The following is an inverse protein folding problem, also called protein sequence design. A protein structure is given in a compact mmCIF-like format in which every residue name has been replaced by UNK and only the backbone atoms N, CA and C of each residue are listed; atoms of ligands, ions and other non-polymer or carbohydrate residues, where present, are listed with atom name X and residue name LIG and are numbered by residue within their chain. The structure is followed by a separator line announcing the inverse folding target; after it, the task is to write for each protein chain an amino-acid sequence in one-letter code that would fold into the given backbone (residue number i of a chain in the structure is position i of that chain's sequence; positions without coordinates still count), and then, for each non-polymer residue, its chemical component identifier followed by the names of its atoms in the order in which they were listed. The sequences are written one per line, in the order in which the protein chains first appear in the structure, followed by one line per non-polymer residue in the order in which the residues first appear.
data_IF_959594474752
#
_entry.id   IF_959594474752
#
_cell.length_a   1.000
_cell.length_b   1.000
_cell.length_c   1.000
_cell.angle_alpha   90.00
_cell.angle_beta   90.00
_cell.angle_gamma   90.00
#
_symmetry.space_group_name_H-M   'P 1'
#
loop_
_entity.id
_entity.type
_entity.pdbx_description
1 polymer ?
#
# COMPACT_ATOMS: atom_id res chain seq x y z
N UNK A 1 -4.75 -3.13 -60.32
CA UNK A 1 -5.56 -3.12 -58.43
C UNK A 1 -5.41 -4.11 -57.46
N UNK A 2 -4.37 -5.05 -58.09
CA UNK A 2 -3.69 -6.17 -56.73
C UNK A 2 -2.21 -6.01 -56.06
N UNK A 3 -1.76 -5.59 -57.49
CA UNK A 3 -0.02 -5.23 -56.24
C UNK A 3 -0.34 -3.94 -55.57
N UNK A 4 -0.66 -3.01 -55.33
CA UNK A 4 -1.07 -1.96 -54.43
C UNK A 4 -1.62 -2.41 -52.74
N UNK A 5 -1.96 -3.65 -52.69
CA UNK A 5 -2.46 -3.74 -51.45
C UNK A 5 -1.53 -4.84 -51.02
N UNK A 6 -0.37 -5.59 -51.28
CA UNK A 6 0.57 -6.40 -50.62
C UNK A 6 1.70 -5.20 -50.58
N UNK A 7 1.86 -4.22 -50.80
CA UNK A 7 2.67 -3.08 -50.26
C UNK A 7 2.61 -2.62 -48.91
N UNK A 8 0.97 -2.54 -48.88
CA UNK A 8 0.42 -2.09 -47.68
C UNK A 8 0.35 -2.86 -46.16
N UNK A 9 0.09 -4.41 -46.48
CA UNK A 9 0.80 -5.32 -46.05
C UNK A 9 1.55 -5.25 -44.81
N UNK A 10 3.07 -5.22 -46.37
CA UNK A 10 4.40 -5.44 -45.25
C UNK A 10 4.49 -4.55 -44.78
N UNK A 11 4.03 -3.01 -44.65
CA UNK A 11 4.24 -2.32 -43.42
C UNK A 11 3.65 -1.80 -42.15
N UNK A 12 2.51 -2.68 -42.19
CA UNK A 12 1.80 -3.04 -40.96
C UNK A 12 2.66 -4.20 -40.13
N UNK A 13 3.45 -4.67 -40.62
CA UNK A 13 3.92 -5.61 -39.96
C UNK A 13 5.33 -5.61 -39.49
N UNK A 14 5.80 -4.59 -40.22
CA UNK A 14 7.08 -4.10 -39.27
C UNK A 14 7.05 -3.25 -38.41
N UNK A 15 5.77 -2.37 -38.05
CA UNK A 15 5.79 -1.75 -36.96
C UNK A 15 4.86 -2.52 -35.29
N UNK A 16 5.30 -4.09 -35.45
CA UNK A 16 4.81 -5.10 -34.37
C UNK A 16 6.07 -5.43 -33.85
N UNK A 17 7.40 -5.02 -34.19
CA UNK A 17 8.10 -5.46 -33.24
C UNK A 17 9.24 -3.90 -32.83
N UNK A 18 8.84 -3.02 -31.57
CA UNK A 18 9.46 -3.01 -30.51
C UNK A 18 8.62 -2.54 -30.07
N UNK A 19 8.41 -3.37 -28.46
CA UNK A 19 8.11 -3.60 -27.09
C UNK A 19 8.16 -4.35 -26.48
N UNK A 20 9.39 -5.36 -26.52
CA UNK A 20 9.94 -7.03 -25.73
C UNK A 20 10.16 -5.66 -24.25
N UNK A 21 9.50 -5.09 -24.11
CA UNK A 21 9.47 -4.53 -22.86
C UNK A 21 9.09 -5.80 -21.74
N UNK A 22 9.41 -6.52 -20.99
CA UNK A 22 9.06 -7.57 -20.28
C UNK A 22 8.12 -7.36 -19.00
N UNK A 23 7.23 -6.83 -19.31
CA UNK A 23 5.97 -7.04 -18.56
C UNK A 23 6.28 -8.06 -17.61
N UNK A 24 6.45 -8.38 -16.89
CA UNK A 24 6.10 -9.14 -15.24
C UNK A 24 5.24 -7.89 -15.32
N UNK A 25 3.50 -8.43 -15.05
CA UNK A 25 2.49 -8.39 -14.65
C UNK A 25 3.16 -8.82 -12.87
N UNK A 26 3.28 -7.73 -12.13
CA UNK A 26 3.18 -8.10 -10.42
C UNK A 26 1.51 -8.89 -10.69
N UNK A 27 1.35 -9.86 -11.18
CA UNK A 27 0.00 -10.95 -10.74
C UNK A 27 0.74 -11.34 -9.46
N UNK A 28 -0.20 -10.70 -8.22
CA UNK A 28 -0.06 -11.86 -6.92
C UNK A 28 0.25 -13.43 -7.06
N UNK A 29 1.63 -13.72 -7.34
CA UNK A 29 1.61 -14.90 -7.72
C UNK A 29 0.68 -15.94 -6.66
N UNK A 30 1.01 -15.28 -5.17
CA UNK A 30 0.05 -16.02 -4.03
C UNK A 30 -1.45 -16.22 -4.55
N UNK A 31 -2.11 -15.82 -5.25
CA UNK A 31 -3.18 -15.98 -5.82
C UNK A 31 -3.49 -17.29 -6.58
N UNK A 32 -2.65 -18.03 -7.24
CA UNK A 32 -2.68 -19.51 -7.43
C UNK A 32 -2.62 -20.60 -6.36
N UNK A 33 -1.96 -19.85 -5.57
CA UNK A 33 -1.20 -21.00 -4.42
C UNK A 33 -2.23 -21.64 -3.23
N UNK A 34 -3.42 -20.84 -3.37
CA UNK A 34 -4.71 -21.31 -2.89
C UNK A 34 -5.63 -22.55 -3.29
N UNK A 35 -4.63 -22.99 -4.73
CA UNK A 35 -4.97 -24.56 -4.41
C UNK A 35 -4.02 -25.62 -4.55
N UNK A 36 -3.52 -25.73 -2.74
CA UNK A 36 -2.75 -27.21 -2.61
C UNK A 36 -4.61 -28.07 -2.93
N UNK A 37 -3.62 -29.25 -3.01
CA UNK A 37 -4.33 -30.75 -3.29
C UNK A 37 -3.63 -31.18 -1.83
N UNK A 38 -4.23 -31.66 -0.86
CA UNK A 38 -3.94 -32.26 0.61
C UNK A 38 -4.19 -31.11 1.50
N UNK A 39 -4.82 -30.98 2.57
CA UNK A 39 -5.50 -31.52 3.49
C UNK A 39 -4.34 -31.14 4.84
N UNK A 40 -3.14 -30.15 4.62
CA UNK A 40 -2.94 -29.44 6.13
C UNK A 40 -2.64 -27.92 5.81
N UNK A 41 -3.82 -27.57 6.41
CA UNK A 41 -3.91 -26.28 6.70
C UNK A 41 -2.89 -25.32 7.52
N UNK A 42 -1.76 -25.08 6.91
CA UNK A 42 -1.17 -23.83 7.31
C UNK A 42 -1.69 -22.49 7.42
N UNK A 43 -1.57 -21.76 8.75
CA UNK A 43 -2.26 -20.49 8.39
C UNK A 43 -1.58 -19.46 8.05
N UNK A 44 -3.04 -19.15 7.08
CA UNK A 44 -2.51 -18.03 6.09
C UNK A 44 -1.53 -16.45 6.18
N UNK A 45 -1.97 -16.35 7.68
CA UNK A 45 -1.40 -15.05 8.33
C UNK A 45 0.24 -15.58 8.54
N UNK A 46 1.07 -17.03 8.51
CA UNK A 46 2.43 -17.20 8.49
C UNK A 46 3.02 -16.99 7.42
N UNK A 47 2.28 -17.10 6.22
CA UNK A 47 2.49 -17.07 4.63
C UNK A 47 2.94 -15.41 4.39
N UNK A 48 1.79 -14.65 4.82
CA UNK A 48 2.20 -13.38 4.60
C UNK A 48 2.51 -12.81 5.40
N UNK A 49 2.92 -12.57 7.08
CA UNK A 49 4.39 -12.29 7.21
C UNK A 49 5.48 -13.08 6.99
N UNK A 50 5.60 -14.17 6.53
CA UNK A 50 7.32 -14.25 5.80
C UNK A 50 7.56 -14.10 4.21
N UNK A 51 6.09 -13.25 3.53
CA UNK A 51 6.48 -12.71 2.51
C UNK A 51 6.91 -11.19 2.71
N UNK A 52 5.85 -10.41 3.54
CA UNK A 52 6.41 -9.29 3.81
C UNK A 52 8.12 -8.78 4.72
N UNK A 53 8.37 -10.41 5.63
CA UNK A 53 9.96 -10.73 6.31
C UNK A 53 10.61 -10.92 5.12
N UNK A 54 10.40 -11.07 3.88
CA UNK A 54 11.08 -11.54 2.32
C UNK A 54 11.22 -10.09 1.85
N UNK A 55 10.41 -9.36 1.48
CA UNK A 55 10.81 -7.74 1.36
C UNK A 55 11.86 -7.54 1.91
N UNK A 56 11.98 -7.18 3.33
CA UNK A 56 12.64 -6.93 4.55
C UNK A 56 14.39 -7.54 3.75
N UNK A 57 14.20 -8.55 3.81
CA UNK A 57 15.48 -9.56 3.68
C UNK A 57 16.31 -9.32 2.34
N UNK A 58 15.44 -8.71 1.25
CA UNK A 58 16.08 -7.85 -0.14
C UNK A 58 16.97 -6.76 0.04
N UNK A 59 16.72 -5.87 1.08
CA UNK A 59 17.79 -5.11 1.30
C UNK A 59 18.83 -5.34 1.80
N UNK A 60 19.16 -6.97 2.53
CA UNK A 60 20.47 -7.25 3.30
C UNK A 60 21.26 -7.71 2.16
N UNK A 61 20.83 -7.88 0.39
CA UNK A 61 21.37 -9.11 -0.27
C UNK A 61 22.36 -7.94 -1.37
N UNK A 62 21.29 -6.57 -1.50
CA UNK A 62 22.81 -5.77 -1.91
C UNK A 62 23.52 -4.79 -1.42
N UNK A 63 23.95 -5.53 -0.68
CA UNK A 63 25.25 -4.82 0.69
C UNK A 63 26.60 -5.98 0.01
N UNK A 64 26.28 -6.99 -1.10
CA UNK A 64 27.33 -7.79 -1.52
C UNK A 64 28.45 -7.16 -2.82
N UNK A 65 27.54 -6.42 -3.44
CA UNK A 65 27.76 -5.51 -4.68
C UNK A 65 27.70 -4.25 -4.52
N UNK A 66 28.54 -3.21 -4.22
CA UNK A 66 28.71 -1.84 -4.98
C UNK A 66 30.30 -1.53 -4.15
N UNK A 67 31.13 -1.21 -5.30
CA UNK A 67 32.12 -0.14 -5.38
C UNK A 67 32.04 1.17 -5.12
N UNK A 68 32.89 2.10 -4.97
CA UNK A 68 32.99 3.78 -3.77
C UNK A 68 32.15 4.23 -5.01
N UNK A 69 31.36 5.43 -4.66
CA UNK A 69 30.78 6.18 -4.99
C UNK A 69 31.82 7.63 -6.14
N UNK A 70 31.25 7.83 -7.15
CA UNK A 70 32.29 9.35 -7.79
C UNK A 70 31.65 10.34 -6.83
N UNK A 71 32.43 11.49 -7.15
CA UNK A 71 31.80 12.46 -5.98
C UNK A 71 30.82 13.73 -7.13
N UNK A 72 30.00 14.04 -6.35
CA UNK A 72 28.73 15.08 -6.98
C UNK A 72 29.03 16.28 -7.62
N UNK A 73 28.32 16.47 -8.66
CA UNK A 73 27.98 17.58 -9.36
C UNK A 73 27.07 18.42 -8.56
N UNK A 74 27.39 20.16 -8.42
CA UNK A 74 26.15 20.70 -7.59
C UNK A 74 24.82 20.68 -8.70
N UNK A 75 23.87 20.81 -8.17
CA UNK A 75 22.85 21.47 -8.86
C UNK A 75 21.21 20.85 -9.15
N UNK A 76 21.30 19.65 -8.69
CA UNK A 76 19.67 19.15 -9.49
C UNK A 76 19.57 17.99 -7.93
N UNK A 77 18.31 18.52 -7.54
CA UNK A 77 17.66 18.29 -6.30
C UNK A 77 17.44 16.68 -6.56
N UNK A 78 17.25 15.91 -5.89
CA UNK A 78 17.34 14.36 -5.46
C UNK A 78 15.94 13.97 -4.88
N UNK A 79 15.10 14.14 -6.28
CA UNK A 79 13.10 14.27 -6.12
C UNK A 79 13.23 12.42 -6.43
N UNK A 80 12.79 11.52 -5.72
CA UNK A 80 12.15 10.40 -6.13
C UNK A 80 10.68 10.56 -6.16
N UNK A 81 9.84 10.52 -7.14
CA UNK A 81 8.55 10.33 -7.09
C UNK A 81 8.24 8.97 -7.53
N UNK A 82 7.20 7.99 -6.84
CA UNK A 82 6.79 6.65 -7.04
C UNK A 82 5.31 6.65 -7.61
N UNK A 83 5.05 6.69 -8.43
CA UNK A 83 3.61 6.44 -8.90
C UNK A 83 3.19 4.93 -8.66
N UNK A 84 1.97 4.90 -7.48
CA UNK A 84 1.36 3.25 -7.67
C UNK A 84 0.31 3.59 -8.01
N UNK A 85 -0.03 2.75 -9.09
CA UNK A 85 -1.06 2.50 -9.63
C UNK A 85 -2.16 1.31 -9.03
N UNK A 86 -3.69 1.72 -8.93
CA UNK A 86 -4.42 0.65 -8.79
C UNK A 86 -4.53 -0.38 -9.93
N UNK A 87 -4.74 -1.62 -9.44
CA UNK A 87 -4.72 -2.53 -10.47
C UNK A 87 -6.39 -2.76 -11.10
N UNK A 88 -6.51 -2.45 -12.61
CA UNK A 88 -7.95 -2.59 -13.16
C UNK A 88 -8.86 -1.78 -13.03
N UNK A 89 -9.38 -0.76 -14.07
CA UNK A 89 -10.74 -0.05 -14.37
C UNK A 89 -11.82 -0.69 -13.45
N UNK A 90 -12.13 0.49 -12.53
CA UNK A 90 -13.91 0.77 -12.76
C UNK A 90 -14.17 1.97 -12.12
N UNK A 91 -14.79 2.72 -13.15
CA UNK A 91 -14.92 4.20 -12.67
C UNK A 91 -15.86 4.49 -11.68
N UNK A 92 -15.83 5.75 -11.17
CA UNK A 92 -16.97 6.52 -10.25
C UNK A 92 -16.45 7.32 -9.81
N UNK A 93 -17.63 8.24 -9.22
CA UNK A 93 -17.68 9.90 -9.76
C UNK A 93 -17.05 10.86 -8.30
N UNK A 94 -16.46 11.63 -8.73
CA UNK A 94 -15.59 12.73 -8.40
C UNK A 94 -16.31 13.48 -7.22
N UNK A 95 -16.21 13.68 -6.12
CA UNK A 95 -16.58 15.10 -4.91
C UNK A 95 -14.92 15.83 -4.69
N UNK A 96 -14.40 16.45 -5.52
CA UNK A 96 -13.17 17.29 -5.48
C UNK A 96 -13.45 18.80 -4.41
N UNK A 97 -13.37 18.89 -3.58
CA UNK A 97 -13.03 20.25 -3.12
C UNK A 97 -11.39 21.10 -3.17
N UNK A 98 -11.07 21.66 -4.41
CA UNK A 98 -9.96 22.48 -4.29
C UNK A 98 -9.18 23.10 -3.03
N UNK A 99 -8.13 23.11 -3.18
CA UNK A 99 -7.17 24.08 -2.68
C UNK A 99 -6.23 24.28 -3.04
N UNK A 100 -5.78 25.32 -3.36
CA UNK A 100 -4.32 26.08 -4.10
C UNK A 100 -2.94 26.16 -3.44
N UNK A 101 -2.20 26.10 -4.31
CA UNK A 101 -0.83 26.44 -4.53
C UNK A 101 0.06 25.64 -3.00
N UNK A 102 0.09 24.66 -2.74
CA UNK A 102 0.76 23.43 -3.19
C UNK A 102 0.78 22.73 -4.48
N UNK A 103 1.18 21.82 -5.06
CA UNK A 103 1.03 20.96 -5.91
C UNK A 103 -0.16 19.78 -5.47
N UNK A 104 -0.54 19.82 -4.25
CA UNK A 104 -1.41 18.95 -3.90
C UNK A 104 -0.97 17.85 -2.34
N UNK A 105 0.67 18.30 -2.25
CA UNK A 105 0.77 17.90 -1.44
C UNK A 105 0.74 18.09 0.11
N UNK A 106 1.04 16.69 1.07
CA UNK A 106 1.32 17.27 2.13
C UNK A 106 2.42 16.63 2.67
N UNK A 107 3.47 17.27 3.47
CA UNK A 107 4.63 16.61 3.92
C UNK A 107 4.83 16.43 5.22
N UNK A 108 4.94 15.19 5.52
CA UNK A 108 5.77 14.64 6.84
C UNK A 108 7.50 15.03 6.83
N UNK A 109 7.89 15.21 8.06
CA UNK A 109 9.77 14.68 8.31
C UNK A 109 9.80 13.45 8.02
N UNK A 110 11.32 13.37 7.49
CA UNK A 110 11.77 11.91 7.55
C UNK A 110 12.29 12.19 8.82
N UNK A 111 12.38 10.55 9.45
CA UNK A 111 13.65 10.43 10.50
C UNK A 111 14.26 9.74 10.64
N UNK A 112 15.82 10.37 10.69
CA UNK A 112 17.01 9.33 10.76
C UNK A 112 16.91 8.31 11.79
N UNK A 113 17.39 7.08 10.94
CA UNK A 113 17.50 5.98 11.68
C UNK A 113 19.25 5.80 11.36
N UNK A 114 20.00 5.55 12.58
CA UNK A 114 21.26 5.52 12.16
C UNK A 114 21.63 4.35 12.26
N UNK A 115 20.97 3.18 12.74
CA UNK A 115 21.87 1.52 12.06
C UNK A 115 21.18 1.57 11.00
N UNK A 116 20.03 1.50 10.29
CA UNK A 116 19.13 1.30 8.84
C UNK A 116 19.46 2.75 8.05
N UNK A 117 19.99 3.36 7.77
CA UNK A 117 20.07 4.68 7.40
C UNK A 117 19.14 4.68 5.66
N UNK A 118 18.49 2.98 5.11
CA UNK A 118 18.39 2.68 3.62
C UNK A 118 16.81 3.21 4.09
N UNK A 119 16.21 3.23 5.44
CA UNK A 119 14.65 3.10 5.47
C UNK A 119 14.53 4.68 5.18
N UNK A 120 13.63 4.98 4.65
CA UNK A 120 12.57 6.08 4.68
C UNK A 120 11.79 5.79 6.11
N UNK A 121 11.61 6.03 7.35
CA UNK A 121 10.97 6.33 8.30
C UNK A 121 10.00 7.61 8.33
N UNK A 122 8.84 7.51 8.65
CA UNK A 122 7.83 8.75 9.32
C UNK A 122 8.02 8.53 10.42
N UNK A 123 7.14 9.58 10.92
CA UNK A 123 6.36 9.25 12.51
C UNK A 123 5.13 9.52 12.32
N UNK A 124 4.85 8.12 12.77
CA UNK A 124 2.83 8.41 12.54
C UNK A 124 2.29 8.62 13.90
N UNK A 125 1.24 9.50 14.18
CA UNK A 125 1.28 10.71 15.57
C UNK A 125 -0.46 9.72 15.90
N UNK A 126 -1.38 9.71 14.90
CA UNK A 126 -2.37 8.90 14.76
C UNK A 126 -3.28 8.49 13.90
N UNK A 127 -3.87 7.46 13.71
CA UNK A 127 -4.98 6.69 12.91
C UNK A 127 -6.59 7.47 13.21
N UNK A 128 -7.60 7.79 11.91
CA UNK A 128 -8.75 8.39 12.12
C UNK A 128 -9.30 7.50 11.61
N UNK A 129 -10.68 7.03 12.29
CA UNK A 129 -11.16 5.94 11.99
C UNK A 129 -12.86 6.49 12.22
N UNK A 130 -13.30 7.15 11.09
CA UNK A 130 -14.69 7.92 10.91
C UNK A 130 -14.26 8.85 12.16
N UNK A 131 -15.31 9.23 13.56
CA UNK A 131 -14.47 10.11 13.97
C UNK A 131 -14.02 9.98 15.04
N UNK A 132 -13.40 8.81 15.43
CA UNK A 132 -12.63 8.18 16.15
C UNK A 132 -11.33 8.49 15.98
N UNK A 133 -10.14 9.38 16.43
CA UNK A 133 -8.70 9.39 16.61
C UNK A 133 -8.05 8.56 17.70
N UNK A 134 -7.55 7.92 17.25
CA UNK A 134 -6.68 6.94 17.84
C UNK A 134 -5.01 7.20 17.82
N UNK A 135 -4.88 7.24 18.78
CA UNK A 135 -3.16 7.81 19.36
C UNK A 135 -2.24 6.94 18.77
N UNK A 136 -1.18 6.85 18.42
CA UNK A 136 -0.68 5.93 18.12
C UNK A 136 0.90 6.10 19.11
N UNK A 137 1.75 5.32 19.60
CA UNK A 137 2.63 5.39 20.60
C UNK A 137 3.86 5.49 20.23
N UNK A 138 4.71 6.31 21.33
CA UNK A 138 6.00 7.06 20.71
C UNK A 138 6.88 6.38 19.69
N UNK A 139 6.67 4.41 19.34
CA UNK A 139 7.45 3.51 19.11
C UNK A 139 7.07 3.65 17.29
N UNK A 140 6.02 4.36 17.22
CA UNK A 140 5.69 4.91 15.46
C UNK A 140 6.16 6.00 15.23
N UNK A 141 6.59 6.92 16.24
CA UNK A 141 6.87 8.36 15.89
C UNK A 141 8.19 8.73 16.51
N UNK A 142 9.05 7.90 16.49
CA UNK A 142 10.56 8.41 16.94
C UNK A 142 11.17 6.86 16.78
N UNK A 143 12.85 6.97 15.94
CA UNK A 143 13.77 5.98 15.83
C UNK A 143 14.55 5.54 16.79
N UNK A 144 14.92 4.89 17.92
CA UNK A 144 15.60 5.06 18.99
C UNK A 144 17.55 4.99 17.98
N UNK A 145 18.30 5.03 19.18
CA UNK A 145 19.63 4.58 18.82
C UNK A 145 20.18 3.39 18.49
N UNK A 146 19.63 2.72 18.53
CA UNK A 146 19.41 0.91 18.45
C UNK A 146 18.69 0.76 16.83
N UNK A 147 17.80 2.06 16.47
CA UNK A 147 17.61 2.17 14.99
C UNK A 147 15.71 1.08 15.16
N UNK A 148 15.50 1.32 16.28
CA UNK A 148 13.91 0.57 16.42
C UNK A 148 13.41 2.07 16.04
N UNK A 149 12.17 1.43 15.69
CA UNK A 149 10.53 2.77 16.01
C UNK A 149 10.95 3.41 14.41
N UNK A 150 9.63 4.40 14.58
CA UNK A 150 9.23 4.93 13.52
C UNK A 150 8.60 4.38 12.54
N UNK A 151 7.90 4.55 11.48
CA UNK A 151 7.20 4.07 10.62
C UNK A 151 7.57 4.11 9.20
N UNK A 152 8.30 3.02 8.48
CA UNK A 152 8.48 3.03 7.43
C UNK A 152 7.84 2.79 5.89
N UNK A 153 7.67 3.93 5.22
CA UNK A 153 7.25 4.10 3.91
C UNK A 153 7.71 2.97 2.69
N UNK A 154 7.51 2.16 2.68
CA UNK A 154 7.80 0.69 1.97
C UNK A 154 6.60 0.32 0.72
N UNK A 155 6.89 0.90 -0.91
CA UNK A 155 5.93 -0.23 -1.60
C UNK A 155 6.23 -1.56 -2.06
N UNK A 156 7.15 -1.65 -1.11
CA UNK A 156 7.81 -3.52 -1.37
C UNK A 156 7.08 -4.34 -0.45
N UNK A 157 5.97 -3.52 0.38
CA UNK A 157 5.12 -4.38 1.30
C UNK A 157 3.76 -4.30 1.03
N UNK A 158 2.98 -5.33 0.58
CA UNK A 158 1.98 -5.35 0.28
C UNK A 158 0.70 -4.28 1.14
N UNK A 159 0.48 -4.66 2.37
CA UNK A 159 -0.76 -4.12 3.89
C UNK A 159 0.34 -3.62 4.66
N UNK A 160 -0.37 -2.58 5.10
CA UNK A 160 0.05 -1.64 5.95
C UNK A 160 0.32 -3.08 7.48
N UNK A 161 1.41 -2.54 7.82
CA UNK A 161 1.81 -3.33 9.47
C UNK A 161 1.96 -2.58 10.39
N UNK A 162 0.87 -2.34 11.40
CA UNK A 162 0.88 -2.01 12.41
C UNK A 162 0.93 -2.72 13.99
N UNK A 163 1.93 -2.47 14.84
CA UNK A 163 2.53 -2.73 16.33
C UNK A 163 0.99 -3.90 16.79
N UNK A 164 1.03 -5.00 16.93
CA UNK A 164 -0.14 -5.32 17.78
C UNK A 164 -1.31 -4.56 18.18
N UNK A 165 -0.86 -3.90 19.14
CA UNK A 165 -1.47 -3.14 20.10
C UNK A 165 -2.68 -2.02 18.67
N UNK A 166 -1.80 -1.24 17.96
CA UNK A 166 -2.01 -0.22 17.24
C UNK A 166 -3.19 -0.96 16.66
N UNK A 167 -2.91 -1.86 15.78
CA UNK A 167 -3.39 -2.25 15.06
C UNK A 167 -4.90 -2.83 15.76
N UNK A 168 -5.01 -3.83 16.86
CA UNK A 168 -5.65 -3.94 17.48
C UNK A 168 -7.04 -2.76 17.88
N UNK A 169 -6.70 -1.62 18.20
CA UNK A 169 -7.63 -0.10 18.41
C UNK A 169 -8.35 -0.06 17.40
N UNK A 170 -7.21 0.34 16.20
CA UNK A 170 -7.59 0.36 15.08
C UNK A 170 -8.50 -0.62 14.56
N UNK A 171 -8.51 -1.97 14.63
CA UNK A 171 -9.55 -2.96 13.84
C UNK A 171 -11.02 -2.90 14.97
N UNK A 172 -10.59 -2.54 16.28
CA UNK A 172 -11.77 -2.46 16.99
C UNK A 172 -12.80 -1.07 16.87
N UNK A 173 -11.62 -0.28 16.89
CA UNK A 173 -12.74 1.08 16.45
C UNK A 173 -13.77 1.22 14.68
N UNK A 174 -12.85 0.50 13.97
CA UNK A 174 -13.15 0.54 12.70
C UNK A 174 -14.64 -0.63 13.09
N UNK A 175 -14.48 -1.80 13.60
CA UNK A 175 -15.55 -2.96 13.71
C UNK A 175 -16.82 -2.32 14.61
N UNK A 176 -15.90 -1.54 15.38
CA UNK A 176 -17.49 -0.35 16.17
C UNK A 176 -18.64 0.68 15.16
N UNK A 177 -17.95 0.99 14.40
CA UNK A 177 -18.42 2.08 12.99
C UNK A 177 -18.99 0.93 12.53
N UNK A 178 -18.63 -0.29 11.79
CA UNK A 178 -19.06 -0.89 10.85
C UNK A 178 -20.80 -1.72 11.46
N UNK A 179 -20.70 -2.21 12.99
CA UNK A 179 -21.65 -2.14 14.15
C UNK A 179 -22.53 -1.48 14.19
N UNK A 180 -21.62 0.14 14.06
CA UNK A 180 -23.05 0.89 13.95
C UNK A 180 -23.69 1.54 13.10
N UNK A 181 -23.28 0.68 11.41
CA UNK A 181 -23.45 1.44 10.33
C UNK A 181 -24.72 -0.39 10.14
N UNK A 182 -24.53 -0.74 10.63
CA UNK A 182 -25.55 -2.01 10.57
C UNK A 182 -24.86 -3.42 9.46
N UNK A 183 -23.34 -3.43 9.82
CA UNK A 183 -23.01 -4.33 8.74
C UNK A 183 -22.92 -5.53 9.40
N UNK A 184 -22.91 -6.71 8.71
CA UNK A 184 -22.68 -8.15 9.13
C UNK A 184 -21.58 -8.29 8.94
N UNK A 185 -20.49 -9.03 10.11
CA UNK A 185 -19.34 -9.86 9.84
C UNK A 185 -19.01 -11.02 9.28
N UNK A 186 -18.65 -11.18 8.20
CA UNK A 186 -18.00 -12.00 7.57
C UNK A 186 -16.63 -12.75 8.03
N UNK A 187 -17.33 -13.96 9.19
CA UNK A 187 -15.65 -14.31 9.99
C UNK A 187 -15.08 -15.41 8.72
N UNK A 188 -16.07 -16.09 8.14
CA UNK A 188 -15.07 -17.12 6.66
C UNK A 188 -14.71 -16.35 5.82
N UNK A 189 -14.85 -15.11 5.75
CA UNK A 189 -14.13 -14.52 5.02
C UNK A 189 -12.70 -13.80 5.46
N UNK A 190 -12.79 -13.79 6.86
CA UNK A 190 -11.48 -13.86 7.79
C UNK A 190 -10.59 -14.83 7.32
N UNK A 191 -11.37 -16.46 8.11
CA UNK A 191 -10.24 -17.41 7.54
C UNK A 191 -9.66 -18.21 6.68
N UNK A 192 -10.70 -17.23 5.31
CA UNK A 192 -10.06 -17.73 3.68
C UNK A 192 -8.84 -16.63 3.51
N UNK A 193 -9.00 -15.40 4.07
CA UNK A 193 -8.33 -14.51 3.70
C UNK A 193 -7.38 -14.04 4.47
N UNK A 194 -7.16 -14.84 5.43
CA UNK A 194 -6.48 -14.34 6.74
C UNK A 194 -6.46 -12.58 7.21
N UNK A 195 -7.60 -11.85 6.41
CA UNK A 195 -8.03 -10.72 7.08
C UNK A 195 -8.83 -10.46 7.88
N UNK A 196 -8.65 -9.77 8.82
CA UNK A 196 -9.38 -9.64 9.47
C UNK A 196 -9.60 -7.83 10.47
N UNK A 197 -10.94 -6.95 10.66
CA UNK A 197 -11.96 -7.64 10.31
C UNK A 197 -12.86 -7.61 9.04
N UNK A 198 -13.68 -8.50 8.47
CA UNK A 198 -14.39 -8.33 7.22
C UNK A 198 -16.05 -8.43 7.49
N UNK A 199 -16.60 -7.58 6.55
CA UNK A 199 -17.69 -7.55 6.46
C UNK A 199 -18.49 -7.94 5.31
N UNK A 200 -19.85 -8.26 5.39
CA UNK A 200 -20.50 -8.48 3.61
C UNK A 200 -20.68 -6.77 3.58
N UNK A 201 -20.70 -6.45 2.38
CA UNK A 201 -21.40 -5.49 1.73
C UNK A 201 -21.75 -5.10 0.27
N UNK A 202 -22.10 -4.23 -0.08
CA UNK A 202 -22.46 -4.16 -1.36
C UNK A 202 -21.76 -2.42 -2.16
N UNK A 203 -21.30 -2.52 -3.00
CA UNK A 203 -20.20 -1.65 -3.67
C UNK A 203 -20.53 -0.65 -3.51
N UNK A 204 -22.25 0.28 -3.49
CA UNK A 204 -22.84 1.10 -3.55
C UNK A 204 -22.63 1.44 -1.83
N UNK A 205 -22.16 0.95 -0.73
CA UNK A 205 -22.41 1.45 0.55
C UNK A 205 -21.61 2.27 0.99
N UNK A 206 -22.16 3.04 1.59
CA UNK A 206 -22.08 4.64 1.93
C UNK A 206 -21.26 4.18 3.27
N UNK A 207 -21.80 3.37 4.20
CA UNK A 207 -21.26 3.56 5.60
C UNK A 207 -19.75 2.86 6.08
N UNK A 208 -19.15 2.79 5.40
CA UNK A 208 -17.93 2.36 5.29
C UNK A 208 -17.25 3.31 6.38
N UNK A 209 -16.83 3.49 7.23
CA UNK A 209 -16.12 4.88 7.74
C UNK A 209 -14.88 5.62 7.16
N UNK A 210 -14.57 6.79 6.90
CA UNK A 210 -13.64 6.58 6.41
C UNK A 210 -12.30 6.57 7.04
N UNK A 211 -11.30 6.02 6.75
CA UNK A 211 -9.52 6.51 7.33
C UNK A 211 -8.75 7.13 6.81
N UNK A 212 -8.23 7.87 7.62
CA UNK A 212 -6.73 8.42 7.72
C UNK A 212 -5.69 8.29 8.80
N UNK A 213 -4.46 8.80 8.25
CA UNK A 213 -3.04 8.28 8.46
C UNK A 213 -3.11 10.19 9.27
N UNK A 214 -2.27 9.93 10.18
CA UNK A 214 -1.77 11.54 10.51
C UNK A 214 -0.25 11.12 10.90
N UNK A 215 0.33 11.85 10.39
CA UNK A 215 1.87 11.77 10.48
C UNK A 215 2.23 13.20 11.00
N UNK A 216 3.53 13.59 11.17
CA UNK A 216 4.08 14.54 11.88
C UNK A 216 3.70 15.82 11.23
N UNK A 217 3.89 17.14 11.69
CA UNK A 217 3.71 17.96 11.13
C UNK A 217 2.64 18.44 10.34
N UNK A 218 1.14 17.68 11.18
CA UNK A 218 0.04 18.02 10.76
C UNK A 218 -0.66 17.72 9.52
N UNK A 219 0.42 16.56 9.11
CA UNK A 219 0.33 16.04 7.93
C UNK A 219 -0.65 15.10 7.44
N UNK A 220 -1.74 15.37 7.12
CA UNK A 220 -3.27 14.46 7.03
C UNK A 220 -3.03 13.20 5.75
N UNK A 221 -2.81 12.21 5.50
CA UNK A 221 -3.62 11.27 4.49
C UNK A 221 -4.98 11.09 4.56
N UNK A 222 -5.58 11.35 4.01
CA UNK A 222 -6.93 10.39 4.33
C UNK A 222 -6.73 9.61 3.05
N UNK A 223 -7.89 8.34 3.19
CA UNK A 223 -7.14 6.86 2.76
C UNK A 223 -8.20 6.87 1.89
N UNK A 224 -8.50 6.65 0.19
CA UNK A 224 -9.72 6.21 -0.19
C UNK A 224 -9.97 4.91 0.34
N UNK A 225 -11.40 4.58 0.15
CA UNK A 225 -12.10 3.53 0.80
C UNK A 225 -11.20 2.44 -0.03
N UNK A 226 -10.48 2.25 -1.14
CA UNK A 226 -10.09 1.13 -1.52
C UNK A 226 -8.80 0.52 -1.26
N UNK A 227 -7.78 1.96 -0.68
CA UNK A 227 -7.06 1.71 0.07
C UNK A 227 -6.61 1.15 1.18
N UNK A 228 -8.05 0.60 2.16
CA UNK A 228 -8.38 0.13 3.27
C UNK A 228 -9.24 -0.64 3.39
N UNK A 229 -10.03 -0.70 2.34
CA UNK A 229 -11.33 -1.34 2.39
C UNK A 229 -11.45 -2.44 1.21
N UNK A 230 -11.31 -3.38 0.70
CA UNK A 230 -11.37 -4.22 -0.40
C UNK A 230 -12.18 -4.90 -0.64
N UNK A 231 -13.20 -5.22 -1.83
CA UNK A 231 -14.26 -6.34 -2.21
C UNK A 231 -13.13 -7.58 -2.56
N UNK A 232 -14.03 -8.33 -1.83
CA UNK A 232 -13.82 -9.77 -2.44
C UNK A 232 -15.22 -10.45 -2.94
N UNK A 233 -14.61 -11.06 -4.01
CA UNK A 233 -16.51 -12.14 -4.56
C UNK A 233 -16.28 -13.41 -3.07
N UNK A 234 -17.45 -13.54 -2.93
CA UNK A 234 -17.34 -14.61 -1.94
C UNK A 234 -17.71 -16.06 -2.78
N UNK A 235 -16.83 -16.95 -2.95
CA UNK A 235 -16.78 -18.07 -3.66
C UNK A 235 -18.30 -18.99 -3.45
N UNK A 236 -18.53 -18.65 -2.03
CA UNK A 236 -19.63 -19.66 -1.14
C UNK A 236 -20.70 -19.65 -1.24
N UNK A 237 -21.14 -18.60 -2.32
CA UNK A 237 -22.30 -18.76 -2.90
C UNK A 237 -22.88 -19.91 -3.50
N UNK A 238 -23.41 -21.01 -2.66
CA UNK A 238 -23.94 -22.08 -2.78
C UNK A 238 -25.18 -21.92 -3.98
N UNK A 239 -25.35 -22.32 -5.25
CA UNK A 239 -25.99 -22.47 -6.12
C UNK A 239 -27.39 -22.01 -5.85
N UNK A 240 -28.13 -20.73 -5.71
CA UNK A 240 -29.26 -20.10 -4.98
C UNK A 240 -28.61 -19.33 -4.33
N UNK A 241 -27.95 -19.10 -3.79
CA UNK A 241 -27.66 -17.97 -2.97
C UNK A 241 -27.19 -16.91 -3.15
N UNK A 242 -27.65 -15.40 -2.84
CA UNK A 242 -26.98 -14.31 -3.34
C UNK A 242 -25.38 -14.29 -3.03
N UNK A 243 -24.42 -13.88 -3.98
CA UNK A 243 -23.17 -13.62 -3.98
C UNK A 243 -23.34 -12.29 -3.38
N UNK A 244 -22.77 -12.54 -2.23
CA UNK A 244 -22.58 -11.10 -1.25
C UNK A 244 -21.10 -10.85 -1.21
N UNK A 245 -20.87 -9.70 -1.57
CA UNK A 245 -19.40 -9.23 -1.98
C UNK A 245 -18.89 -9.06 0.17
N UNK A 246 -18.00 -9.54 -0.09
CA UNK A 246 -17.21 -9.71 1.27
C UNK A 246 -16.16 -7.74 1.27
N UNK A 247 -16.22 -7.64 2.42
CA UNK A 247 -15.20 -6.20 1.79
C UNK A 247 -13.76 -6.37 2.85
N UNK A 248 -12.98 -6.41 3.55
CA UNK A 248 -12.11 -6.92 4.53
C UNK A 248 -11.42 -5.35 4.49
N UNK A 249 -10.95 -5.13 6.15
CA UNK A 249 -10.02 -4.03 6.27
C UNK A 249 -8.46 -4.83 5.94
N UNK A 250 -7.60 -3.51 5.21
CA UNK A 250 -6.54 -4.36 4.19
C UNK A 250 -5.43 -3.64 5.72
N UNK A 251 -5.50 -3.78 6.57
CA UNK A 251 -3.77 -3.56 8.12
C UNK A 251 -3.94 -4.79 8.72
N UNK A 252 -2.39 -4.68 9.02
CA UNK A 252 -2.34 -6.06 9.21
C UNK A 252 -1.46 -6.02 10.45
N UNK A 253 -1.44 -7.42 11.66
CA UNK A 253 -0.86 -7.32 12.90
C UNK A 253 0.33 -7.85 12.61
N UNK A 254 1.59 -6.37 12.72
CA UNK A 254 2.59 -6.74 12.61
C UNK A 254 3.72 -7.39 13.74
N UNK A 255 2.99 -7.94 14.26
CA UNK A 255 3.66 -8.39 15.76
C UNK A 255 4.36 -7.28 16.86
N UNK A 256 4.88 -7.29 17.71
CA UNK A 256 5.26 -6.76 18.75
C UNK A 256 7.07 -6.78 18.55
N UNK A 257 7.81 -5.75 19.05
CA UNK A 257 9.17 -5.87 18.33
C UNK A 257 9.74 -6.85 19.75
N UNK A 258 9.34 -7.70 20.37
CA UNK A 258 9.83 -8.05 21.65
C UNK A 258 10.15 -9.57 21.58
N UNK A 259 10.27 -9.74 20.20
CA UNK A 259 10.67 -11.11 19.76
C UNK A 259 12.08 -11.50 19.17
N UNK A 260 12.65 -12.53 19.21
CA UNK A 260 14.28 -13.20 19.13
C UNK A 260 14.99 -11.86 17.86
N UNK A 261 14.26 -11.36 16.73
CA UNK A 261 14.33 -10.31 15.61
C UNK A 261 13.75 -8.64 16.19
N UNK A 262 14.14 -8.71 17.61
CA UNK A 262 13.29 -7.23 18.04
C UNK A 262 14.51 -6.05 17.21
N UNK A 263 14.79 -5.95 15.99
CA UNK A 263 15.46 -4.91 15.49
C UNK A 263 14.87 -4.58 14.23
N UNK A 264 14.28 -3.37 14.55
CA UNK A 264 13.11 -2.75 13.03
C UNK A 264 12.36 -1.97 13.28
N UNK A 265 11.81 -1.28 12.35
CA UNK A 265 10.64 -0.52 12.28
C UNK A 265 9.42 -0.87 13.44
N UNK A 266 8.73 0.11 13.82
CA UNK A 266 7.11 -0.45 14.77
C UNK A 266 6.51 -0.36 13.90
N UNK A 267 6.93 -0.15 12.41
CA UNK A 267 5.53 -0.44 11.71
C UNK A 267 5.96 -0.13 10.14
N UNK A 268 5.18 -0.64 9.20
CA UNK A 268 5.27 -0.29 7.61
C UNK A 268 4.42 0.27 6.74
N UNK A 269 4.29 1.55 6.18
CA UNK A 269 2.99 1.49 5.50
C UNK A 269 2.85 1.08 4.12
N UNK A 270 1.96 0.16 3.90
CA UNK A 270 2.51 -0.75 2.54
C UNK A 270 1.50 -0.19 1.26
N UNK A 271 2.02 -0.92 0.47
CA UNK A 271 1.31 -0.66 -1.18
C UNK A 271 0.05 0.16 -1.37
N UNK A 272 -0.92 -0.99 -0.53
CA UNK A 272 -2.08 -0.57 -0.43
C UNK A 272 -2.53 0.37 -0.19
N UNK A 273 -2.32 1.04 0.81
CA UNK A 273 -2.30 2.20 1.28
C UNK A 273 -1.57 3.71 0.63
N UNK A 274 -0.36 3.06 -0.29
CA UNK A 274 -0.04 4.24 -0.71
C UNK A 274 -0.40 4.20 -2.39
N UNK A 275 -1.29 3.28 -2.88
CA UNK A 275 -2.05 3.71 -4.59
C UNK A 275 -2.99 4.77 -4.45
N UNK A 276 -2.80 5.42 -5.25
CA UNK A 276 -3.40 6.17 -5.98
C UNK A 276 -3.17 7.67 -5.35
N UNK A 277 -2.13 7.78 -5.03
CA UNK A 277 -1.14 8.67 -4.37
C UNK A 277 0.54 8.70 -4.79
N UNK A 278 0.93 9.61 -5.65
CA UNK A 278 2.11 9.87 -6.01
C UNK A 278 2.90 10.66 -4.43
N UNK A 279 3.73 9.65 -4.21
CA UNK A 279 4.57 9.29 -2.92
C UNK A 279 6.13 9.78 -3.13
N UNK A 280 6.40 11.43 -2.81
CA UNK A 280 7.55 12.33 -3.23
C UNK A 280 8.55 12.03 -1.87
N UNK A 281 9.82 11.40 -2.48
CA UNK A 281 11.16 11.24 -1.43
C UNK A 281 12.02 12.93 -1.76
N UNK A 282 11.72 13.73 -0.98
CA UNK A 282 12.88 14.57 -0.60
C UNK A 282 13.48 14.56 0.53
N UNK A 283 14.74 14.13 0.20
CA UNK A 283 16.12 13.18 0.59
C UNK A 283 16.76 14.40 0.93
N UNK A 284 17.10 15.66 0.29
CA UNK A 284 17.51 16.97 0.44
C UNK A 284 17.20 17.91 1.74
N UNK A 285 15.60 18.10 1.48
CA UNK A 285 14.80 18.74 2.93
C UNK A 285 14.26 17.35 3.79
N UNK A 286 14.81 16.23 4.25
CA UNK A 286 14.55 15.48 4.89
C UNK A 286 12.91 15.57 5.12
N UNK A 287 12.33 14.91 4.06
CA UNK A 287 10.87 15.21 4.24
C UNK A 287 10.52 13.86 3.10
N UNK A 288 9.15 13.72 3.66
CA UNK A 288 8.09 12.63 2.66
C UNK A 288 6.65 13.44 2.18
N UNK A 289 6.67 13.59 0.87
CA UNK A 289 5.27 14.42 0.33
C UNK A 289 4.03 13.02 -0.05
N UNK A 290 3.21 13.25 0.37
CA UNK A 290 2.12 12.34 0.00
C UNK A 290 0.95 13.52 -1.22
N UNK A 291 0.79 12.96 -2.25
CA UNK A 291 -0.80 13.82 -2.61
C UNK A 291 -1.11 12.94 -3.43
N UNK A 292 -2.72 12.92 -3.36
CA UNK A 292 -3.78 12.37 -4.14
C UNK A 292 -3.45 12.69 -5.50
N UNK A 293 -3.71 11.53 -6.24
CA UNK A 293 -3.16 11.69 -7.90
C UNK A 293 -4.06 10.49 -8.74
N UNK A 294 -4.91 10.87 -9.96
CA UNK A 294 -4.94 10.42 -11.06
C UNK A 294 -3.83 9.70 -11.67
N UNK A 295 -4.14 8.27 -11.88
CA UNK A 295 -3.12 7.81 -12.49
C UNK A 295 -2.45 7.75 -13.63
N UNK A 296 -3.60 8.23 -14.43
CA UNK A 296 -3.92 8.65 -16.30
C UNK A 296 -2.70 9.94 -16.36
N UNK A 297 -3.39 10.80 -15.55
CA UNK A 297 -2.88 12.82 -15.28
C UNK A 297 -1.20 12.33 -14.67
N UNK A 298 -1.07 11.25 -14.00
CA UNK A 298 0.33 11.30 -13.53
C UNK A 298 1.45 10.73 -14.61
N UNK A 299 0.87 9.64 -15.70
CA UNK A 299 1.81 9.32 -16.79
C UNK A 299 1.88 10.08 -17.45
N UNK A 300 0.73 10.98 -18.20
CA UNK A 300 1.09 12.43 -19.07
C UNK A 300 2.24 13.05 -18.53
N UNK A 301 2.07 13.73 -17.08
CA UNK A 301 3.27 14.35 -16.43
C UNK A 301 4.27 14.15 -16.56
N UNK A 302 4.48 12.45 -16.50
CA UNK A 302 5.77 12.02 -16.50
C UNK A 302 6.78 11.94 -17.66
N UNK A 303 5.74 11.07 -18.67
CA UNK A 303 5.80 11.41 -19.99
C UNK A 303 6.62 12.35 -20.62
N UNK A 304 5.97 13.83 -20.44
CA UNK A 304 6.53 15.23 -20.84
C UNK A 304 7.66 15.72 -20.45
N UNK A 305 8.54 14.84 -19.21
CA UNK A 305 9.62 15.80 -18.59
C UNK A 305 11.04 14.68 -19.43
#
# INVERSE_FOLDING_TARGET
MRLLCCLAALVVLALQHQCHGLLLPLTNTMLSSLRGTNGTTTPVHHLLRASSLRSAARHGRHRARRSPPSPPSPGRHRQLSLPLSPGSDYTLPDDAAAAAETDGFVYTPLLHNPKHPYFYSVALEAVSVGAARIQARPELARVDRAGNGGMVVDSGTTFTMLPNEMYARVAEAFARAMAAAGFARAERAEEQTGLTPCYRYAASDRGVPPLALHFRGNATVALPRRNYFMGFKSEDAGAGTRKDDVGCLMLMNGGDASGEEGDGPAGTLGNFQQQGFEVVYDVDAGRVGFARRRCTDLWDSLSRR
#
